data_IF_352020085543
#
_entry.id   IF_352020085543
#
_cell.length_a   1.000
_cell.length_b   1.000
_cell.length_c   1.000
_cell.angle_alpha   90.00
_cell.angle_beta   90.00
_cell.angle_gamma   90.00
#
_symmetry.space_group_name_H-M   'P 1'
#
loop_
_entity.id
_entity.type
_entity.pdbx_description
1 polymer ?
#
# COMPACT_ATOMS: atom_id res chain seq x y z
N UNK A 1 16.85 25.64 -41.45
CA UNK A 1 16.50 23.98 -40.79
C UNK A 1 16.60 22.98 -39.48
N UNK A 2 17.56 22.92 -39.31
CA UNK A 2 18.58 22.24 -38.01
C UNK A 2 18.49 23.32 -37.00
N UNK A 3 18.28 24.61 -37.14
CA UNK A 3 18.83 25.58 -36.06
C UNK A 3 17.44 25.55 -35.49
N UNK A 4 16.26 25.73 -36.20
CA UNK A 4 14.97 26.05 -35.87
C UNK A 4 14.64 24.88 -35.02
N UNK A 5 15.12 23.35 -35.27
CA UNK A 5 14.49 22.48 -34.73
C UNK A 5 15.50 22.30 -33.55
N UNK A 6 16.70 22.84 -33.21
CA UNK A 6 17.09 22.22 -32.02
C UNK A 6 16.58 23.45 -30.71
N UNK A 7 16.06 24.48 -31.61
CA UNK A 7 15.62 25.28 -31.02
C UNK A 7 14.01 25.38 -30.42
N UNK A 8 13.45 24.50 -30.74
CA UNK A 8 11.73 23.87 -30.40
C UNK A 8 12.09 23.14 -29.59
N UNK A 9 13.25 22.08 -29.74
CA UNK A 9 13.67 21.12 -28.64
C UNK A 9 14.11 21.59 -27.49
N UNK A 10 15.02 22.44 -27.45
CA UNK A 10 15.31 23.59 -26.32
C UNK A 10 13.91 24.37 -25.24
N UNK A 11 13.40 24.42 -26.45
CA UNK A 11 12.07 25.32 -25.35
C UNK A 11 11.04 24.03 -24.67
N UNK A 12 10.69 22.67 -25.34
CA UNK A 12 10.21 21.74 -24.78
C UNK A 12 10.93 21.36 -23.64
N UNK A 13 12.14 21.16 -23.49
CA UNK A 13 13.03 20.94 -22.72
C UNK A 13 13.18 22.06 -21.43
N UNK A 14 12.85 23.04 -21.97
CA UNK A 14 13.08 24.10 -20.68
C UNK A 14 11.78 24.36 -20.03
N UNK A 15 10.35 24.03 -20.97
CA UNK A 15 9.06 23.94 -20.24
C UNK A 15 9.07 22.38 -19.35
N UNK A 16 9.61 21.52 -19.69
CA UNK A 16 9.33 20.92 -18.59
C UNK A 16 10.05 20.75 -17.73
N UNK A 17 11.18 21.76 -17.36
CA UNK A 17 11.98 21.77 -15.87
C UNK A 17 11.13 22.77 -15.54
N UNK A 18 10.82 24.10 -16.21
CA UNK A 18 10.10 24.78 -15.42
C UNK A 18 8.84 24.18 -14.71
N UNK A 19 8.01 23.42 -15.61
CA UNK A 19 6.61 22.72 -14.87
C UNK A 19 7.40 21.37 -13.72
N UNK A 20 8.78 20.89 -13.86
CA UNK A 20 9.47 20.04 -12.85
C UNK A 20 9.37 20.56 -11.39
N UNK A 21 10.18 21.44 -11.75
CA UNK A 21 10.24 22.91 -10.47
C UNK A 21 9.11 23.47 -9.99
N UNK A 22 8.12 23.91 -10.74
CA UNK A 22 7.09 24.76 -10.60
C UNK A 22 5.61 23.95 -9.56
N UNK A 23 5.78 22.71 -10.48
CA UNK A 23 4.27 21.61 -9.76
C UNK A 23 4.61 21.06 -8.82
N UNK A 24 6.46 20.81 -8.41
CA UNK A 24 6.67 20.09 -7.19
C UNK A 24 6.93 18.42 -8.09
N UNK A 25 7.42 18.48 -9.43
CA UNK A 25 7.24 17.07 -9.73
C UNK A 25 8.35 16.05 -9.29
N UNK A 26 7.83 14.81 -8.83
CA UNK A 26 9.12 13.86 -8.54
C UNK A 26 9.51 13.15 -10.19
N UNK A 27 8.43 13.37 -11.36
CA UNK A 27 9.39 12.78 -12.42
C UNK A 27 8.01 13.57 -13.40
N UNK A 28 8.80 13.57 -14.67
CA UNK A 28 8.49 14.24 -16.21
C UNK A 28 8.90 13.48 -16.87
N UNK A 29 8.48 12.74 -17.96
CA UNK A 29 8.63 11.64 -19.09
C UNK A 29 7.95 12.29 -20.21
N UNK A 30 8.44 12.28 -21.42
CA UNK A 30 7.86 12.59 -22.78
C UNK A 30 8.39 11.59 -23.51
N UNK A 31 7.27 10.13 -23.90
CA UNK A 31 8.12 9.60 -24.83
C UNK A 31 6.53 8.31 -25.17
N UNK A 32 6.68 9.08 -27.17
CA UNK A 32 7.49 9.43 -27.23
C UNK A 32 7.88 11.21 -27.76
N UNK A 33 8.65 11.75 -27.91
CA UNK A 33 8.93 12.88 -28.40
C UNK A 33 8.93 12.70 -30.20
N UNK A 34 8.29 13.00 -30.90
CA UNK A 34 7.77 12.76 -32.35
C UNK A 34 8.16 14.25 -33.12
N UNK A 35 8.78 13.99 -34.28
CA UNK A 35 8.95 14.51 -35.32
C UNK A 35 7.83 14.52 -36.72
N UNK A 36 7.13 15.51 -36.76
CA UNK A 36 6.43 15.71 -37.88
C UNK A 36 6.71 15.37 -39.48
N UNK A 37 5.92 15.15 -40.36
CA UNK A 37 6.53 15.47 -41.93
C UNK A 37 6.65 16.87 -41.82
N UNK A 38 6.08 18.01 -41.62
CA UNK A 38 6.14 19.16 -41.08
C UNK A 38 6.78 20.04 -40.55
N UNK A 39 8.10 18.91 -39.52
CA UNK A 39 9.48 19.30 -39.36
C UNK A 39 9.11 20.06 -38.05
N UNK A 40 7.54 19.93 -37.51
CA UNK A 40 7.42 20.19 -35.79
C UNK A 40 7.86 19.01 -35.03
N UNK A 41 8.34 19.18 -33.86
CA UNK A 41 8.49 18.39 -32.45
C UNK A 41 7.31 18.13 -31.54
N UNK A 42 6.62 17.28 -31.27
CA UNK A 42 5.48 17.04 -30.61
C UNK A 42 5.69 16.33 -29.79
N UNK A 43 5.36 16.47 -28.34
CA UNK A 43 5.42 15.55 -27.25
C UNK A 43 3.82 14.81 -27.17
N UNK A 44 3.88 13.80 -27.77
CA UNK A 44 2.86 12.97 -28.42
C UNK A 44 2.24 12.16 -27.12
N UNK A 45 2.83 11.89 -26.01
CA UNK A 45 2.49 11.57 -24.83
C UNK A 45 3.50 11.73 -23.77
N UNK A 46 3.50 11.79 -22.17
CA UNK A 46 3.91 12.50 -21.09
C UNK A 46 3.49 11.47 -19.91
N UNK A 47 4.34 10.93 -19.13
CA UNK A 47 4.29 10.65 -17.88
C UNK A 47 4.75 11.62 -16.68
N UNK A 48 3.52 12.13 -15.59
CA UNK A 48 3.91 13.24 -14.93
C UNK A 48 3.91 12.30 -13.43
N UNK A 49 4.56 12.06 -12.59
CA UNK A 49 4.25 12.25 -11.12
C UNK A 49 4.60 13.27 -10.41
N UNK A 50 3.74 13.79 -9.03
CA UNK A 50 3.80 14.71 -8.06
C UNK A 50 4.52 14.34 -7.18
N UNK A 51 5.31 15.03 -6.55
CA UNK A 51 5.79 15.39 -4.98
C UNK A 51 4.44 15.25 -4.10
N UNK A 52 4.10 13.87 -3.59
CA UNK A 52 2.89 13.57 -2.42
C UNK A 52 3.03 14.92 -1.44
N UNK A 53 4.40 14.94 -1.34
CA UNK A 53 5.06 16.12 -0.12
C UNK A 53 4.10 17.51 -0.23
N UNK A 54 4.34 17.87 -1.23
CA UNK A 54 3.81 18.87 -1.80
C UNK A 54 2.33 19.37 -1.87
N UNK A 55 1.74 17.95 -1.82
CA UNK A 55 0.23 18.58 -1.82
C UNK A 55 -0.30 19.62 -1.67
N UNK A 56 -0.10 19.48 0.00
CA UNK A 56 -0.53 20.79 1.17
C UNK A 56 -0.31 22.05 0.39
N UNK A 57 0.61 21.99 -0.53
CA UNK A 57 1.02 23.65 -1.23
C UNK A 57 0.21 23.59 -2.67
N UNK A 58 -0.03 22.52 -3.31
CA UNK A 58 -1.36 22.49 -4.64
C UNK A 58 -2.38 21.95 -4.10
N UNK A 59 -3.47 22.33 -3.97
CA UNK A 59 -4.82 22.28 -3.58
C UNK A 59 -5.50 21.77 -5.42
N UNK A 60 -4.87 22.29 -5.98
CA UNK A 60 -5.46 22.84 -7.38
C UNK A 60 -5.38 20.55 -8.35
N UNK A 61 -4.62 20.37 -7.17
CA UNK A 61 -4.36 18.37 -7.71
C UNK A 61 -5.51 17.93 -7.45
N UNK A 62 -6.04 18.12 -6.50
CA UNK A 62 -7.49 17.47 -6.15
C UNK A 62 -8.71 17.27 -7.73
N UNK A 63 -8.24 18.07 -8.04
CA UNK A 63 -9.29 18.79 -9.50
C UNK A 63 -8.67 17.94 -10.26
N UNK A 64 -7.50 17.61 -10.59
CA UNK A 64 -6.95 16.67 -11.47
C UNK A 64 -6.99 15.27 -11.69
N UNK A 65 -7.13 14.54 -10.29
CA UNK A 65 -7.72 13.28 -10.26
C UNK A 65 -8.50 12.51 -10.74
N UNK A 66 -8.38 11.69 -11.80
CA UNK A 66 -9.82 11.03 -12.51
C UNK A 66 -9.74 9.93 -11.21
N UNK A 67 -11.11 9.69 -10.70
CA UNK A 67 -11.39 8.98 -9.97
C UNK A 67 -12.24 7.92 -10.69
N UNK A 68 -12.56 7.91 -11.74
CA UNK A 68 -12.18 6.17 -12.65
C UNK A 68 -11.61 5.40 -13.03
N UNK A 69 -10.17 6.05 -13.10
CA UNK A 69 -9.21 5.16 -13.69
C UNK A 69 -8.51 4.26 -12.47
N UNK A 70 -9.23 4.54 -11.22
CA UNK A 70 -8.58 4.05 -9.75
C UNK A 70 -9.68 3.05 -9.33
N UNK A 71 -9.27 2.16 -8.64
CA UNK A 71 -10.25 1.15 -8.05
C UNK A 71 -10.81 1.86 -6.37
N UNK A 72 -11.92 1.28 -6.80
CA UNK A 72 -13.09 1.64 -5.57
C UNK A 72 -12.51 1.88 -4.09
N UNK A 73 -11.89 0.48 -3.97
CA UNK A 73 -11.51 -0.40 -2.21
C UNK A 73 -9.77 0.78 -2.37
N UNK A 74 -8.72 0.76 -3.20
CA UNK A 74 -7.65 2.22 -3.26
C UNK A 74 -8.29 3.24 -2.69
N UNK A 75 -9.22 4.00 -3.64
CA UNK A 75 -10.21 5.62 -2.81
C UNK A 75 -10.49 5.50 -1.99
N UNK A 76 -11.30 4.51 -1.43
CA UNK A 76 -11.98 4.54 0.35
C UNK A 76 -10.58 4.09 0.94
N UNK A 77 -9.70 3.32 0.89
CA UNK A 77 -8.57 3.31 1.50
C UNK A 77 -7.28 4.85 1.79
N UNK A 78 -7.62 5.19 0.74
CA UNK A 78 -7.09 6.79 1.03
C UNK A 78 -7.55 7.51 1.78
N UNK A 79 -8.75 8.18 1.69
CA UNK A 79 -10.26 8.41 2.36
C UNK A 79 -9.73 8.30 4.22
N UNK A 80 -9.25 7.00 4.29
CA UNK A 80 -9.43 6.44 5.53
C UNK A 80 -8.16 6.86 6.04
N UNK A 81 -6.94 7.43 5.39
CA UNK A 81 -5.37 7.13 5.37
C UNK A 81 -4.75 6.09 5.38
N UNK A 82 -5.29 5.06 5.08
CA UNK A 82 -4.60 4.03 4.33
C UNK A 82 -3.72 3.88 3.00
N UNK A 83 -2.56 3.21 3.26
CA UNK A 83 -2.35 3.19 1.56
C UNK A 83 -2.73 1.92 1.04
N UNK A 84 -3.34 1.46 0.23
CA UNK A 84 -3.47 0.44 -0.11
C UNK A 84 -3.15 0.11 -1.63
N UNK A 85 -2.27 -1.27 -2.00
CA UNK A 85 -2.59 -1.56 -3.24
C UNK A 85 -3.06 -3.28 -3.35
N UNK A 86 -4.16 -3.41 -4.62
CA UNK A 86 -4.19 -4.46 -4.87
C UNK A 86 -3.40 -5.42 -5.84
N UNK A 87 -3.20 -7.12 -5.21
CA UNK A 87 -2.26 -7.40 -5.93
C UNK A 87 -3.03 -9.01 -6.27
N UNK A 88 -2.55 -9.53 -7.17
CA UNK A 88 -3.54 -11.00 -7.13
C UNK A 88 -3.37 -12.25 -6.65
N UNK A 89 -2.59 -12.44 -5.79
CA UNK A 89 -2.32 -13.33 -4.30
C UNK A 89 -3.68 -13.39 -3.84
N UNK A 90 -3.10 -14.27 -2.65
CA UNK A 90 -3.97 -14.93 -1.54
C UNK A 90 -3.96 -14.94 -0.45
N UNK A 91 -3.05 -14.10 0.40
CA UNK A 91 -2.32 -13.98 1.70
C UNK A 91 -2.67 -12.45 1.83
N UNK A 92 -3.94 -11.88 2.68
CA UNK A 92 -3.91 -10.68 2.71
C UNK A 92 -2.64 -10.08 4.28
N UNK A 93 -2.41 -8.91 3.44
CA UNK A 93 -1.47 -8.56 4.36
C UNK A 93 -1.39 -6.98 5.06
N UNK A 94 -1.76 -6.86 6.41
CA UNK A 94 -1.93 -5.63 7.50
C UNK A 94 -0.28 -5.18 8.13
N UNK A 95 0.18 -4.15 7.62
CA UNK A 95 1.46 -3.93 8.27
C UNK A 95 1.58 -2.40 8.66
N UNK A 96 2.31 -2.08 9.42
CA UNK A 96 2.65 -0.56 9.83
C UNK A 96 3.90 -0.33 9.15
N UNK A 97 4.19 0.39 8.07
CA UNK A 97 5.21 1.40 7.45
C UNK A 97 5.35 0.23 6.21
N UNK A 98 6.04 1.15 5.02
CA UNK A 98 5.55 0.82 3.82
C UNK A 98 6.85 -0.07 3.78
N UNK A 99 8.04 -0.06 3.93
CA UNK A 99 9.15 -1.26 4.11
C UNK A 99 8.99 -2.24 4.69
N UNK A 100 8.28 -2.26 5.53
CA UNK A 100 8.01 -3.43 6.64
C UNK A 100 6.86 -4.01 5.68
N UNK A 101 5.91 -3.09 4.87
CA UNK A 101 4.85 -4.21 4.03
C UNK A 101 5.67 -4.63 3.21
N UNK A 102 6.50 -4.03 2.40
CA UNK A 102 7.59 -4.67 1.02
C UNK A 102 8.03 -5.69 1.66
N UNK A 103 9.29 -5.62 2.61
CA UNK A 103 9.55 -6.72 3.18
C UNK A 103 8.72 -7.69 3.62
N UNK A 104 7.69 -7.76 3.86
CA UNK A 104 6.69 -8.82 4.51
C UNK A 104 6.15 -9.50 3.11
N UNK A 105 6.09 -8.94 2.04
CA UNK A 105 5.02 -9.36 1.00
C UNK A 105 6.42 -10.36 0.26
N UNK A 106 7.96 -9.95 0.65
CA UNK A 106 8.87 -10.95 0.25
C UNK A 106 8.99 -11.79 0.66
N UNK A 107 8.72 -11.86 2.09
CA UNK A 107 9.01 -12.94 2.61
C UNK A 107 7.64 -14.16 2.86
N UNK A 108 6.58 -13.83 2.45
CA UNK A 108 5.88 -14.26 2.32
C UNK A 108 5.53 -15.54 0.87
N UNK A 109 6.59 -14.44 0.06
CA UNK A 109 6.87 -14.60 -1.68
C UNK A 109 8.13 -15.95 -1.18
N UNK A 110 8.83 -15.64 -0.75
CA UNK A 110 10.15 -16.73 -0.37
C UNK A 110 9.67 -17.97 0.43
N UNK A 111 8.51 -18.04 1.19
CA UNK A 111 8.13 -19.42 1.65
C UNK A 111 6.43 -19.83 0.85
N UNK A 112 6.79 -19.77 -0.34
CA UNK A 112 6.13 -20.05 -1.61
C UNK A 112 4.15 -19.38 -1.51
N UNK A 113 3.99 -18.19 -0.87
CA UNK A 113 2.80 -17.65 -1.05
C UNK A 113 2.73 -16.56 -1.53
N UNK A 114 1.45 -16.33 -2.01
CA UNK A 114 1.33 -14.84 -2.77
C UNK A 114 0.66 -13.87 -2.18
N UNK A 115 1.08 -12.59 -1.49
CA UNK A 115 0.59 -11.93 -0.77
C UNK A 115 -0.91 -11.16 -1.74
N UNK A 116 -2.14 -11.00 -1.82
CA UNK A 116 -3.17 -10.48 -2.02
C UNK A 116 -3.17 -8.89 -2.27
N UNK A 117 -2.28 -7.94 -1.28
CA UNK A 117 -2.39 -6.75 -0.87
C UNK A 117 -1.15 -5.89 -0.52
N UNK A 118 -0.37 -4.66 -1.08
CA UNK A 118 0.07 -4.39 0.03
C UNK A 118 -0.99 -3.05 0.74
N UNK A 119 -0.45 -2.98 2.26
CA UNK A 119 -1.36 -2.32 2.89
C UNK A 119 -0.24 -2.09 4.33
N UNK A 120 -0.05 -0.50 3.89
CA UNK A 120 0.24 0.04 5.05
C UNK A 120 -0.83 1.27 6.12
N UNK A 121 -0.87 0.74 7.13
CA UNK A 121 -1.83 1.47 8.03
C UNK A 121 -1.34 2.64 9.18
N UNK A 122 0.00 3.12 8.74
CA UNK A 122 1.08 3.93 9.14
C UNK A 122 1.23 3.79 10.17
N UNK A 123 2.24 4.61 10.96
CA UNK A 123 2.73 4.65 12.23
C UNK A 123 1.78 5.24 13.72
N UNK A 124 0.44 5.44 13.28
CA UNK A 124 0.00 6.08 14.17
C UNK A 124 -1.70 5.68 14.28
N UNK A 125 -2.21 4.20 13.69
CA UNK A 125 -3.48 3.44 13.20
C UNK A 125 -3.95 3.28 14.64
N UNK A 126 -5.38 3.78 15.01
CA UNK A 126 -6.69 3.23 15.55
C UNK A 126 -7.33 2.21 15.47
N UNK A 127 -8.04 1.76 15.98
CA UNK A 127 -9.00 1.08 16.18
C UNK A 127 -9.65 0.76 14.76
N UNK A 128 -10.16 1.52 14.52
CA UNK A 128 -11.16 2.07 13.44
C UNK A 128 -10.55 1.98 12.46
N UNK A 129 -9.37 2.67 11.80
CA UNK A 129 -8.35 2.24 11.00
C UNK A 129 -7.65 0.61 10.69
N UNK A 130 -7.81 0.20 12.02
CA UNK A 130 -7.13 -1.31 11.28
C UNK A 130 -8.57 -1.96 11.02
N UNK A 131 -9.65 -1.83 11.44
CA UNK A 131 -10.96 -2.63 11.02
C UNK A 131 -11.52 -2.07 9.86
N UNK A 132 -11.26 -0.87 9.28
CA UNK A 132 -11.41 -0.38 7.87
C UNK A 132 -10.37 -1.10 6.84
N UNK A 133 -8.72 -1.45 7.43
CA UNK A 133 -7.80 -2.18 6.86
C UNK A 133 -8.35 -3.59 6.68
N UNK A 134 -8.91 -4.07 7.17
CA UNK A 134 -9.30 -5.85 7.61
C UNK A 134 -10.80 -5.53 6.82
N UNK A 135 -11.57 -4.88 6.55
CA UNK A 135 -12.65 -4.81 5.81
C UNK A 135 -12.58 -4.93 4.37
N UNK A 136 -11.23 -4.02 4.38
CA UNK A 136 -10.82 -4.01 2.65
C UNK A 136 -9.87 -5.03 2.31
N UNK A 137 -9.68 -5.70 3.02
CA UNK A 137 -8.46 -7.07 2.73
C UNK A 137 -9.85 -8.13 2.50
N UNK A 138 -10.59 -8.06 3.00
CA UNK A 138 -11.45 -9.22 3.20
C UNK A 138 -12.61 -9.11 1.74
N UNK A 139 -12.46 -7.72 1.60
CA UNK A 139 -13.54 -7.64 0.19
C UNK A 139 -12.95 -8.63 -1.31
N UNK A 140 -11.83 -9.20 -0.69
CA UNK A 140 -11.09 -9.23 -2.22
C UNK A 140 -11.43 -10.96 -1.88
N UNK A 141 -12.38 -11.65 -2.52
CA UNK A 141 -12.29 -13.10 -2.54
C UNK A 141 -11.71 -14.13 -2.54
N UNK A 142 -10.32 -13.35 -3.06
CA UNK A 142 -9.01 -14.75 -3.24
C UNK A 142 -8.11 -15.10 -1.92
N UNK A 143 -9.06 -14.03 -1.32
CA UNK A 143 -8.16 -14.12 0.28
C UNK A 143 -8.29 -15.32 0.78
N UNK A 144 -7.75 -16.15 0.98
CA UNK A 144 -7.22 -16.93 1.73
C UNK A 144 -7.09 -17.49 3.48
N UNK A 145 -6.11 -16.16 3.52
CA UNK A 145 -5.74 -16.07 4.85
C UNK A 145 -5.20 -14.66 5.20
N UNK A 146 -4.80 -14.45 6.44
CA UNK A 146 -4.24 -12.81 6.18
C UNK A 146 -3.29 -12.95 7.86
N UNK A 147 -1.98 -12.22 7.10
CA UNK A 147 -0.69 -11.89 7.49
C UNK A 147 -1.09 -10.48 8.39
N UNK A 148 -1.17 -10.21 9.84
CA UNK A 148 -0.34 -9.20 10.38
C UNK A 148 0.87 -8.91 10.91
N UNK A 149 1.73 -8.02 10.40
CA UNK A 149 2.99 -7.66 10.86
C UNK A 149 3.34 -6.33 11.23
N UNK A 150 3.06 -6.17 12.66
CA UNK A 150 3.63 -5.12 13.23
C UNK A 150 5.06 -4.72 14.13
N UNK A 151 5.39 -3.56 13.75
CA UNK A 151 6.34 -3.19 14.24
C UNK A 151 6.04 -2.35 15.20
N UNK A 152 5.84 -1.91 16.83
CA UNK A 152 5.12 -0.73 17.41
C UNK A 152 6.56 0.04 18.00
N UNK A 153 6.27 1.21 17.34
CA UNK A 153 7.40 2.26 17.89
C UNK A 153 6.53 2.97 18.40
N UNK A 154 6.12 4.22 17.85
CA UNK A 154 4.81 4.86 17.94
C UNK A 154 3.95 4.64 18.15
N UNK A 155 3.08 3.86 17.61
CA UNK A 155 1.91 2.57 17.41
C UNK A 155 2.25 1.65 18.27
N UNK A 156 1.44 1.33 19.23
CA UNK A 156 1.01 0.54 20.63
C UNK A 156 0.86 -0.84 19.92
N UNK A 157 1.43 -2.00 19.85
CA UNK A 157 0.59 -3.55 20.13
C UNK A 157 -0.33 -3.69 20.82
N UNK A 158 -0.95 -2.98 22.04
CA UNK A 158 -2.20 -3.36 22.68
C UNK A 158 -3.36 -2.71 22.24
N UNK A 159 -3.05 -1.27 21.17
CA UNK A 159 -4.39 -0.63 20.34
C UNK A 159 -4.67 -2.17 19.35
N UNK A 160 -3.45 -1.84 18.25
CA UNK A 160 -3.50 -2.98 17.60
C UNK A 160 -4.06 -4.03 17.66
N UNK A 161 -4.10 -5.50 18.77
CA UNK A 161 -4.39 -6.14 19.37
C UNK A 161 -6.18 -6.45 19.50
N UNK A 162 -6.14 -4.66 20.25
CA UNK A 162 -7.84 -4.52 20.04
C UNK A 162 -8.79 -4.42 18.95
N UNK A 163 -8.06 -3.53 18.10
CA UNK A 163 -8.70 -3.53 16.50
C UNK A 163 -8.90 -4.72 16.39
N UNK A 164 -7.64 -5.63 15.91
CA UNK A 164 -7.63 -6.84 15.48
C UNK A 164 -8.58 -7.55 16.04
N UNK A 165 -8.93 -7.70 16.98
CA UNK A 165 -10.12 -8.64 17.91
C UNK A 165 -11.58 -8.09 17.20
N UNK A 166 -11.60 -6.73 17.56
CA UNK A 166 -12.64 -5.79 16.84
C UNK A 166 -13.52 -5.95 15.72
N UNK A 167 -11.97 -5.99 14.52
CA UNK A 167 -12.31 -6.27 13.59
C UNK A 167 -12.75 -8.09 12.98
N UNK A 168 -12.55 -8.83 13.69
CA UNK A 168 -12.35 -10.30 13.53
C UNK A 168 -14.02 -10.73 13.85
N UNK A 169 -14.23 -10.00 14.94
CA UNK A 169 -15.53 -10.07 15.85
C UNK A 169 -16.41 -9.59 14.88
N UNK A 170 -16.50 -8.13 14.49
CA UNK A 170 -17.33 -7.78 13.48
C UNK A 170 -17.52 -8.29 12.06
N UNK A 171 -16.54 -8.68 11.48
CA UNK A 171 -16.87 -9.10 10.05
C UNK A 171 -16.58 -10.63 10.23
N UNK A 172 -16.73 -11.33 11.31
CA UNK A 172 -17.01 -13.14 11.19
C UNK A 172 -15.97 -13.75 10.43
N UNK A 173 -14.42 -13.04 10.46
CA UNK A 173 -13.06 -13.92 9.79
C UNK A 173 -13.70 -15.38 10.09
N UNK A 174 -13.61 -15.88 8.94
CA UNK A 174 -13.96 -17.22 8.22
C UNK A 174 -12.06 -17.68 8.24
N UNK A 175 -11.50 -17.10 7.80
CA UNK A 175 -9.85 -17.11 7.06
C UNK A 175 -8.70 -17.31 8.50
N UNK A 176 -8.12 -17.95 8.19
CA UNK A 176 -7.16 -17.78 9.10
C UNK A 176 -6.02 -16.50 9.56
N UNK A 177 -6.08 -16.35 10.51
CA UNK A 177 -4.99 -14.88 11.31
C UNK A 177 -3.60 -15.31 11.42
N UNK A 178 -3.17 -14.71 11.19
CA UNK A 178 -1.28 -15.03 11.75
C UNK A 178 -0.77 -13.82 12.47
N UNK A 179 -0.18 -13.49 13.33
CA UNK A 179 -0.45 -12.18 14.42
C UNK A 179 1.22 -12.20 14.88
N UNK A 180 1.99 -11.27 14.04
CA UNK A 180 3.31 -11.22 14.70
C UNK A 180 3.25 -9.41 15.43
N UNK A 181 3.41 -9.33 16.45
CA UNK A 181 4.12 -8.45 17.45
C UNK A 181 4.63 -8.07 17.44
N UNK A 182 5.94 -7.06 17.73
CA UNK A 182 7.17 -6.58 18.02
C UNK A 182 7.16 -5.22 18.62
N UNK A 183 8.27 -4.37 19.65
CA UNK A 183 7.70 -3.70 19.86
C UNK A 183 7.16 -2.99 21.22
N UNK A 184 6.86 -1.33 21.41
CA UNK A 184 5.78 -0.95 22.26
C UNK A 184 4.58 -1.55 22.84
N UNK A 185 4.70 -2.31 23.95
CA UNK A 185 3.10 -2.92 24.78
C UNK A 185 3.23 -4.53 23.64
N UNK A 186 4.20 -4.78 22.88
CA UNK A 186 4.24 -6.55 22.74
C UNK A 186 3.63 -7.49 23.76
N UNK A 187 3.77 -7.82 25.00
CA UNK A 187 3.56 -8.13 26.33
C UNK A 187 2.32 -8.41 26.21
N UNK A 188 1.68 -6.96 26.49
CA UNK A 188 0.19 -6.87 26.60
C UNK A 188 -0.66 -7.11 25.76
N UNK A 189 -0.02 -7.12 24.25
CA UNK A 189 -0.63 -6.81 23.03
C UNK A 189 -0.96 -8.68 22.75
N UNK A 190 0.14 -9.56 23.20
CA UNK A 190 0.09 -10.89 22.71
C UNK A 190 -0.76 -11.59 23.88
N UNK A 191 -1.04 -10.79 25.20
CA UNK A 191 -1.84 -11.21 26.36
C UNK A 191 -3.60 -10.95 25.90
N UNK A 192 -3.83 -9.95 25.34
CA UNK A 192 -5.53 -9.67 24.79
C UNK A 192 -5.37 -10.71 23.62
N UNK A 193 -4.70 -10.73 22.60
CA UNK A 193 -5.27 -11.75 21.34
C UNK A 193 -5.14 -13.16 22.10
N UNK A 194 -4.32 -13.72 23.22
CA UNK A 194 -4.49 -14.67 23.64
C UNK A 194 -5.76 -15.14 24.56
N UNK A 195 -6.21 -13.66 25.07
CA UNK A 195 -7.29 -14.16 26.03
C UNK A 195 -8.81 -13.88 25.48
N UNK A 196 -8.47 -13.55 24.10
CA UNK A 196 -9.82 -13.55 23.26
C UNK A 196 -10.89 -14.23 22.55
N UNK A 197 -9.41 -15.44 22.87
CA UNK A 197 -10.44 -17.10 22.36
C UNK A 197 -11.07 -16.91 20.89
N UNK A 198 -10.29 -16.11 19.97
CA UNK A 198 -10.60 -16.62 18.61
C UNK A 198 -8.89 -17.01 18.06
N UNK A 199 -9.32 -17.74 17.21
CA UNK A 199 -8.48 -18.60 16.03
C UNK A 199 -7.58 -17.85 15.27
N UNK A 200 -6.44 -17.07 16.61
CA UNK A 200 -5.34 -16.38 16.09
C UNK A 200 -3.99 -17.27 15.92
N UNK A 201 -3.37 -17.25 15.14
CA UNK A 201 -2.15 -17.67 15.63
C UNK A 201 -1.26 -16.95 15.85
N UNK A 202 -0.22 -16.85 17.00
CA UNK A 202 0.82 -15.98 17.14
C UNK A 202 2.22 -16.32 16.77
N UNK A 203 2.71 -15.29 16.11
CA UNK A 203 4.26 -15.82 15.59
C UNK A 203 5.32 -14.72 16.29
N UNK A 204 6.58 -14.83 16.23
CA UNK A 204 7.54 -14.34 17.22
C UNK A 204 8.18 -13.41 16.19
N UNK A 205 8.47 -13.95 14.89
CA UNK A 205 8.90 -13.25 14.41
C UNK A 205 8.37 -13.73 12.27
N UNK A 206 9.04 -12.63 11.88
CA UNK A 206 8.12 -12.42 10.50
C UNK A 206 8.49 -13.54 9.67
N UNK A 207 9.62 -14.42 9.29
CA UNK A 207 9.61 -16.09 8.91
C UNK A 207 8.83 -16.68 9.37
N UNK A 208 8.88 -16.96 10.61
CA UNK A 208 7.77 -18.03 11.40
C UNK A 208 6.49 -17.24 11.19
N UNK A 209 5.65 -16.42 10.86
CA UNK A 209 4.21 -15.76 10.54
C UNK A 209 4.05 -16.20 9.26
N UNK A 210 5.47 -15.81 8.12
CA UNK A 210 5.09 -16.25 6.77
C UNK A 210 4.99 -17.59 6.41
N UNK A 211 5.71 -18.55 7.05
CA UNK A 211 5.49 -19.71 7.31
C UNK A 211 4.15 -20.77 7.03
N UNK A 212 3.73 -20.12 8.86
CA UNK A 212 2.29 -20.40 9.31
C UNK A 212 1.29 -19.62 8.26
N UNK A 213 1.34 -18.69 7.82
CA UNK A 213 0.64 -18.47 7.53
C UNK A 213 0.09 -18.96 5.55
N UNK A 214 1.58 -19.62 5.31
CA UNK A 214 1.52 -20.34 4.01
C UNK A 214 1.14 -21.75 4.49
N UNK A 215 1.74 -22.36 5.51
CA UNK A 215 1.08 -23.51 5.85
C UNK A 215 -0.41 -23.93 5.59
N UNK A 216 -1.17 -22.77 6.46
CA UNK A 216 -2.43 -22.86 6.76
C UNK A 216 -3.30 -23.03 5.94
N UNK A 217 -2.97 -21.57 4.22
CA UNK A 217 -3.90 -21.77 3.42
C UNK A 217 -3.18 -22.97 2.28
N UNK A 218 -2.29 -23.61 2.45
CA UNK A 218 -1.88 -24.43 1.80
C UNK A 218 -2.28 -25.90 2.05
N UNK A 219 -2.62 -26.00 3.31
CA UNK A 219 -3.20 -27.55 3.86
C UNK A 219 -4.36 -27.91 3.48
N UNK A 220 -5.02 -27.48 1.97
CA UNK A 220 -6.15 -28.05 1.66
C UNK A 220 -6.03 -28.67 0.67
N UNK A 221 -5.13 -29.67 0.06
CA UNK A 221 -5.16 -30.69 -0.60
C UNK A 221 -4.71 -32.00 -0.05
#
# INVERSE_FOLDING_TARGET
HNQSRRQRQMCIRDRMYDMFVSQDCAMVEINPLVKTEDDEIIALDSKISFDENAEFRHKDWADLRDLTEEEDVEIRAKETGLSYVKLDGNIGCLVNGAGLAMATMDVIKLYGGEPANFLDVGGGADEEQVKTAFSIILEDPNVKGILVNIFGGIMRCDIIARGVIGATQSLGLDVPLVVRLAGTNVDEGKAILAASELNIHPADDLAEGAQKIVSLIGGGE
#
